data_IF_341016408903
#
_entry.id   IF_341016408903
#
_cell.length_a   1.000
_cell.length_b   1.000
_cell.length_c   1.000
_cell.angle_alpha   90.00
_cell.angle_beta   90.00
_cell.angle_gamma   90.00
#
_symmetry.space_group_name_H-M   'P 1'
#
loop_
_entity.id
_entity.type
_entity.pdbx_description
1 polymer ?
#
# COMPACT_ATOMS: atom_id res chain seq x y z
N UNK A 1 3.37 -11.77 8.93
CA UNK A 1 4.04 -11.29 10.20
C UNK A 1 5.41 -11.22 10.16
N UNK A 2 6.13 -10.41 10.72
CA UNK A 2 6.96 -9.70 10.62
C UNK A 2 8.08 -10.02 12.01
N UNK A 3 9.45 -10.77 12.11
CA UNK A 3 10.40 -10.87 12.93
C UNK A 3 11.38 -9.58 12.66
N UNK A 4 11.54 -9.25 13.83
CA UNK A 4 12.46 -8.19 14.38
C UNK A 4 13.64 -8.36 14.70
N UNK A 5 14.85 -8.14 14.47
CA UNK A 5 15.98 -8.54 15.27
C UNK A 5 16.60 -6.90 14.72
N UNK A 6 17.00 -6.50 16.14
CA UNK A 6 17.41 -5.37 16.76
C UNK A 6 18.87 -5.41 17.03
N UNK A 7 19.91 -4.91 15.91
CA UNK A 7 21.40 -5.11 16.20
C UNK A 7 21.67 -4.13 16.80
N UNK A 8 22.43 -4.19 18.07
CA UNK A 8 22.90 -2.77 18.86
C UNK A 8 24.06 -2.39 18.42
N UNK A 9 24.01 -1.50 17.41
CA UNK A 9 25.11 -0.95 17.12
C UNK A 9 24.83 0.88 17.48
N UNK A 10 25.83 1.27 17.41
CA UNK A 10 25.37 2.93 17.33
C UNK A 10 26.00 3.58 15.88
N UNK A 11 24.72 4.16 15.03
CA UNK A 11 23.35 3.78 15.54
C UNK A 11 22.42 2.72 15.60
N UNK A 12 21.58 2.15 16.66
CA UNK A 12 21.01 1.26 16.65
C UNK A 12 20.49 0.27 14.86
N UNK A 13 20.57 -0.44 14.75
CA UNK A 13 20.24 -0.89 13.19
C UNK A 13 19.10 -1.89 13.53
N UNK A 14 17.86 -1.79 12.50
CA UNK A 14 16.61 -2.91 13.20
C UNK A 14 16.71 -3.28 11.71
N UNK A 15 16.32 -4.88 11.75
CA UNK A 15 16.37 -5.84 10.51
C UNK A 15 14.96 -6.34 10.69
N UNK A 16 13.97 -6.11 9.48
CA UNK A 16 12.81 -6.71 9.44
C UNK A 16 12.83 -8.07 8.33
N UNK A 17 12.28 -9.10 8.94
CA UNK A 17 12.49 -10.43 7.98
C UNK A 17 10.26 -10.66 8.02
N UNK A 18 10.41 -11.24 7.10
CA UNK A 18 8.68 -12.27 7.18
C UNK A 18 9.21 -13.81 7.88
N UNK A 19 8.14 -13.96 8.56
CA UNK A 19 8.14 -15.44 9.64
C UNK A 19 8.19 -16.34 8.50
N UNK A 20 8.48 -17.79 8.98
CA UNK A 20 8.02 -18.64 7.59
C UNK A 20 6.28 -18.66 7.68
N UNK A 21 5.16 -18.45 8.91
CA UNK A 21 3.79 -17.79 8.47
C UNK A 21 3.60 -16.43 7.99
N UNK A 22 4.96 -15.75 7.47
CA UNK A 22 4.62 -14.25 6.59
C UNK A 22 4.52 -14.71 5.48
N UNK A 23 5.51 -15.49 5.05
CA UNK A 23 5.92 -16.31 3.62
C UNK A 23 4.46 -17.08 3.09
N UNK A 24 4.08 -18.11 3.70
CA UNK A 24 2.52 -18.81 3.63
C UNK A 24 1.28 -17.69 3.06
N UNK A 25 1.83 -16.16 3.74
CA UNK A 25 0.30 -15.62 3.35
C UNK A 25 0.78 -14.70 2.38
N UNK A 26 2.19 -14.78 1.29
CA UNK A 26 2.02 -14.27 0.28
C UNK A 26 1.94 -14.26 -0.92
N UNK A 27 1.17 -15.56 -1.07
CA UNK A 27 0.34 -16.13 -2.59
C UNK A 27 -0.65 -15.15 -2.77
N UNK A 28 -1.89 -15.12 -1.61
CA UNK A 28 -2.82 -14.31 -1.48
C UNK A 28 -2.60 -12.57 -1.79
N UNK A 29 -1.46 -12.40 -1.12
CA UNK A 29 -0.63 -11.02 -1.18
C UNK A 29 -0.53 -10.40 -2.60
N UNK A 30 0.17 -11.52 -3.32
CA UNK A 30 0.52 -11.34 -4.54
C UNK A 30 -0.75 -11.66 -5.51
N UNK A 31 -1.16 -11.88 -5.56
CA UNK A 31 -2.66 -12.15 -6.25
C UNK A 31 -3.16 -11.17 -6.11
N UNK A 32 -3.47 -10.77 -4.59
CA UNK A 32 -3.69 -9.58 -4.52
C UNK A 32 -2.88 -7.81 -5.64
N UNK A 33 -2.10 -7.95 -5.25
CA UNK A 33 -1.18 -6.69 -6.21
C UNK A 33 -1.24 -7.22 -7.52
N UNK A 34 -0.97 -8.75 -7.83
CA UNK A 34 -1.59 -8.89 -9.53
C UNK A 34 -2.73 -8.23 -10.04
N UNK A 35 -3.98 -8.07 -9.68
CA UNK A 35 -5.18 -8.01 -9.85
C UNK A 35 -4.87 -6.10 -9.83
N UNK A 36 -4.60 -5.73 -8.86
CA UNK A 36 -4.70 -4.16 -8.91
C UNK A 36 -3.83 -3.65 -9.65
N UNK A 37 -2.63 -4.19 -10.21
CA UNK A 37 -1.91 -3.94 -11.42
C UNK A 37 -2.38 -4.19 -12.48
N UNK A 38 -3.16 -5.15 -12.48
CA UNK A 38 -3.90 -5.23 -14.13
C UNK A 38 -4.90 -4.19 -14.15
N UNK A 39 -6.02 -3.93 -13.00
CA UNK A 39 -6.91 -2.99 -12.57
C UNK A 39 -6.74 -1.34 -12.69
N UNK A 40 -5.27 -1.11 -12.22
CA UNK A 40 -5.10 0.60 -11.78
C UNK A 40 -5.25 0.96 -13.13
N UNK A 41 -5.57 1.09 -14.27
CA UNK A 41 -6.20 2.00 -15.30
C UNK A 41 -7.75 2.08 -15.44
N UNK A 42 -8.13 1.05 -15.49
CA UNK A 42 -9.97 1.21 -15.26
C UNK A 42 -10.29 1.94 -13.77
N UNK A 43 -9.29 1.42 -12.57
CA UNK A 43 -9.73 2.26 -11.50
C UNK A 43 -9.44 3.49 -11.63
N UNK A 44 -8.18 4.32 -12.39
CA UNK A 44 -8.21 5.66 -12.53
C UNK A 44 -9.69 6.07 -13.38
N UNK A 45 -9.64 5.43 -14.62
CA UNK A 45 -10.69 5.93 -15.00
C UNK A 45 -12.26 6.05 -14.40
N UNK A 46 -12.50 5.07 -13.35
CA UNK A 46 -13.60 5.12 -12.72
C UNK A 46 -13.23 6.03 -11.93
N UNK A 47 -12.35 6.72 -11.15
CA UNK A 47 -12.23 7.54 -10.21
C UNK A 47 -12.77 8.68 -10.81
N UNK A 48 -11.86 9.52 -12.09
CA UNK A 48 -12.01 10.71 -13.11
C UNK A 48 -13.45 10.61 -13.63
N UNK A 49 -14.06 9.58 -14.13
CA UNK A 49 -15.13 9.54 -14.36
C UNK A 49 -16.68 10.43 -12.97
N UNK A 50 -15.90 9.53 -11.90
CA UNK A 50 -16.49 10.28 -10.33
C UNK A 50 -15.96 11.57 -10.11
N UNK A 51 -15.41 11.89 -10.65
CA UNK A 51 -14.54 13.38 -10.18
C UNK A 51 -14.93 14.22 -11.29
N UNK A 52 -15.76 13.66 -12.01
CA UNK A 52 -16.01 14.51 -13.35
C UNK A 52 -17.87 14.51 -13.30
N UNK A 53 -18.29 13.86 -12.09
CA UNK A 53 -19.24 14.11 -11.62
C UNK A 53 -19.84 14.47 -10.47
N UNK A 54 -18.67 15.02 -9.40
CA UNK A 54 -18.91 15.53 -8.19
C UNK A 54 -18.45 17.24 -8.60
N UNK A 55 -18.62 18.19 -8.67
CA UNK A 55 -18.62 19.87 -8.55
C UNK A 55 -16.99 19.35 -7.70
N UNK A 56 -16.00 20.10 -8.49
CA UNK A 56 -14.56 19.96 -6.95
C UNK A 56 -15.01 21.24 -6.07
N UNK A 57 -14.66 20.26 -4.71
CA UNK A 57 -14.58 20.86 -3.40
C UNK A 57 -14.42 21.73 -3.48
N UNK A 58 -14.91 22.64 -3.22
CA UNK A 58 -14.54 24.47 -3.12
C UNK A 58 -13.18 24.46 -2.02
N UNK A 59 -12.17 25.53 -2.35
CA UNK A 59 -10.91 25.57 -1.85
C UNK A 59 -11.37 25.70 -0.87
N UNK A 60 -10.70 24.54 0.40
CA UNK A 60 -10.44 24.95 1.58
C UNK A 60 -9.45 25.94 2.12
N UNK A 61 -10.49 27.25 2.44
CA UNK A 61 -9.41 28.19 2.70
C UNK A 61 -8.36 27.91 3.85
N UNK A 62 -7.12 28.42 3.85
CA UNK A 62 -6.32 28.42 4.64
C UNK A 62 -6.58 29.38 6.18
N UNK A 63 -7.00 28.62 7.46
CA UNK A 63 -6.98 29.41 8.80
C UNK A 63 -5.94 30.31 9.15
#
# INVERSE_FOLDING_TARGET
MVSRTVTPTVPPCVDSALTALGEERMEPIAMLATWALRRREAVKQAHAAYDAREEPPAPREPR
#
